data_IF_108638277684
#
_entry.id   IF_108638277684
#
_cell.length_a   1.000
_cell.length_b   1.000
_cell.length_c   1.000
_cell.angle_alpha   90.00
_cell.angle_beta   90.00
_cell.angle_gamma   90.00
#
_symmetry.space_group_name_H-M   'P 1'
#
loop_
_entity.id
_entity.type
_entity.pdbx_description
1 polymer ?
#
# COMPACT_ATOMS: atom_id res chain seq x y z
N UNK A 1 -12.47 7.45 5.11
CA UNK A 1 -12.89 6.59 3.79
C UNK A 1 -12.50 4.79 3.98
N UNK A 2 -11.62 4.55 4.21
CA UNK A 2 -11.13 2.55 3.96
C UNK A 2 -12.27 2.22 4.93
N UNK A 3 -12.82 2.94 6.05
CA UNK A 3 -13.69 2.20 7.09
C UNK A 3 -14.90 2.45 6.09
N UNK A 4 -15.41 3.15 5.80
CA UNK A 4 -16.50 2.77 5.40
C UNK A 4 -16.37 2.24 3.71
N UNK A 5 -15.61 1.74 2.78
CA UNK A 5 -15.92 0.72 2.37
C UNK A 5 -15.19 -0.59 2.91
N UNK A 6 -14.74 -1.16 3.81
CA UNK A 6 -14.65 -2.16 4.92
C UNK A 6 -16.00 -2.70 5.21
N UNK A 7 -17.06 -1.52 5.55
CA UNK A 7 -17.83 -1.31 6.20
C UNK A 7 -18.90 -2.36 5.20
N UNK A 8 -18.81 -1.84 3.99
CA UNK A 8 -19.86 -1.78 2.92
C UNK A 8 -19.54 -3.20 2.47
N UNK A 9 -18.43 -3.93 2.23
CA UNK A 9 -17.66 -4.91 2.10
C UNK A 9 -17.93 -6.07 3.35
N UNK A 10 -17.74 -5.73 4.41
CA UNK A 10 -18.58 -6.59 5.54
C UNK A 10 -20.43 -6.69 5.72
N UNK A 11 -20.74 -5.79 5.24
CA UNK A 11 -22.20 -5.90 4.94
C UNK A 11 -22.40 -7.04 4.33
N UNK A 12 -21.87 -6.81 2.71
CA UNK A 12 -22.16 -8.07 1.74
C UNK A 12 -21.72 -9.26 1.51
N UNK A 13 -20.79 -9.53 2.49
CA UNK A 13 -20.00 -11.01 3.24
C UNK A 13 -21.23 -11.57 4.71
N UNK A 14 -21.72 -10.11 5.46
CA UNK A 14 -23.21 -10.96 5.99
C UNK A 14 -24.18 -10.87 5.86
N UNK A 15 -24.34 -10.95 4.41
CA UNK A 15 -25.97 -10.91 3.64
C UNK A 15 -25.48 -12.04 2.73
N UNK A 16 -24.38 -12.95 2.53
CA UNK A 16 -24.42 -13.47 1.42
C UNK A 16 -24.37 -13.06 -0.03
N UNK A 17 -24.27 -11.59 -0.15
CA UNK A 17 -24.12 -11.02 -1.47
C UNK A 17 -23.76 -11.78 -2.28
N UNK A 18 -24.54 -12.23 -3.39
CA UNK A 18 -24.09 -12.66 -4.92
C UNK A 18 -23.09 -11.56 -5.62
N UNK A 19 -22.16 -11.91 -6.22
CA UNK A 19 -20.85 -11.47 -6.82
C UNK A 19 -21.49 -9.92 -7.50
N UNK A 20 -22.17 -9.93 -8.26
CA UNK A 20 -22.98 -8.76 -9.27
C UNK A 20 -23.34 -7.83 -8.14
N UNK A 21 -23.72 -8.33 -6.83
CA UNK A 21 -24.46 -7.04 -5.93
C UNK A 21 -23.64 -6.44 -5.38
N UNK A 22 -22.03 -7.30 -4.98
CA UNK A 22 -20.44 -6.70 -3.86
C UNK A 22 -20.03 -5.15 -5.38
N UNK A 23 -20.78 -4.45 -5.53
CA UNK A 23 -20.20 -3.17 -5.83
C UNK A 23 -19.91 -1.80 -4.85
N UNK A 24 -18.97 -1.39 -4.59
CA UNK A 24 -19.08 0.14 -3.96
C UNK A 24 -18.57 1.28 -5.00
N UNK A 25 -18.95 2.31 -4.92
CA UNK A 25 -18.90 3.04 -5.53
C UNK A 25 -18.61 4.41 -4.50
N UNK A 26 -17.10 5.13 -4.81
CA UNK A 26 -16.35 6.02 -4.22
C UNK A 26 -16.62 7.53 -4.94
N UNK A 27 -17.68 8.51 -4.71
CA UNK A 27 -17.66 9.41 -5.02
C UNK A 27 -16.67 10.74 -4.53
N UNK A 28 -16.04 11.48 -5.57
CA UNK A 28 -15.53 12.80 -4.66
C UNK A 28 -15.82 13.83 -5.85
N UNK A 29 -16.42 15.10 -5.52
CA UNK A 29 -16.59 16.02 -5.61
C UNK A 29 -15.15 17.15 -4.82
N UNK A 30 -14.18 17.83 -5.75
CA UNK A 30 -13.23 18.54 -5.82
C UNK A 30 -13.07 19.82 -4.89
N UNK A 31 -14.76 20.39 -4.68
CA UNK A 31 -14.57 21.33 -4.59
C UNK A 31 -14.56 22.37 -5.54
N UNK A 32 -15.35 23.52 -5.44
CA UNK A 32 -15.04 25.06 -5.76
C UNK A 32 -15.06 26.31 -4.54
N UNK A 33 -15.11 27.31 -5.69
CA UNK A 33 -14.96 29.13 -4.27
C UNK A 33 -15.77 28.93 -3.63
N UNK A 34 -17.29 28.05 -4.20
CA UNK A 34 -18.64 28.40 -3.09
C UNK A 34 -19.39 27.14 -2.88
N UNK A 35 -17.95 25.91 -3.16
CA UNK A 35 -18.98 24.86 -2.87
C UNK A 35 -17.42 23.96 -2.07
N UNK A 36 -17.97 23.34 -1.11
CA UNK A 36 -17.26 22.47 -0.29
C UNK A 36 -16.66 21.20 -1.10
N UNK A 37 -15.90 20.74 -1.05
CA UNK A 37 -15.57 19.64 -1.04
C UNK A 37 -16.55 18.38 -0.53
N UNK A 38 -16.69 17.21 -0.89
CA UNK A 38 -17.12 16.02 -0.74
C UNK A 38 -16.56 14.72 -0.86
N UNK A 39 -17.09 13.96 0.07
CA UNK A 39 -16.70 12.51 -0.36
C UNK A 39 -17.64 11.68 0.03
N UNK A 40 -17.98 10.83 -0.78
CA UNK A 40 -19.31 9.86 -0.63
C UNK A 40 -19.24 8.12 -0.57
N UNK A 41 -19.50 7.20 -0.13
CA UNK A 41 -19.18 5.85 -0.62
C UNK A 41 -20.93 5.28 -0.32
N UNK A 42 -21.10 4.80 -1.66
CA UNK A 42 -22.64 4.13 -2.11
C UNK A 42 -21.96 2.51 -2.19
N UNK A 43 -22.99 2.11 -1.64
CA UNK A 43 -23.38 0.56 -1.69
C UNK A 43 -24.10 0.14 -1.94
N UNK A 44 -24.84 -1.31 -2.10
CA UNK A 44 -26.92 -1.65 -2.64
C UNK A 44 -26.73 -3.16 -0.99
N UNK A 45 -26.24 -2.83 0.28
CA UNK A 45 -26.38 -3.27 0.98
C UNK A 45 -27.83 -3.02 1.27
N UNK A 46 -27.98 -1.61 2.21
CA UNK A 46 -28.58 -0.55 2.55
C UNK A 46 -28.73 -1.46 4.02
N UNK A 47 -29.32 -0.45 5.01
CA UNK A 47 -29.70 -0.90 6.31
C UNK A 47 -31.17 -0.39 7.03
N UNK A 48 -31.45 -0.87 7.86
CA UNK A 48 -32.63 -0.75 8.87
C UNK A 48 -32.27 0.12 9.86
N UNK A 49 -33.50 0.83 10.19
CA UNK A 49 -33.67 1.44 11.02
C UNK A 49 -33.04 0.88 12.84
N UNK A 50 -33.04 -0.45 12.65
CA UNK A 50 -33.00 -1.34 13.62
C UNK A 50 -31.02 -1.41 13.84
N UNK A 51 -30.67 -1.92 12.80
CA UNK A 51 -29.25 -2.05 12.04
C UNK A 51 -28.54 -0.72 12.66
N UNK A 52 -29.05 0.59 12.26
CA UNK A 52 -28.38 1.27 12.00
C UNK A 52 -28.35 1.79 14.22
N UNK A 53 -29.34 1.70 14.76
CA UNK A 53 -29.60 1.91 15.89
C UNK A 53 -28.02 0.65 16.72
N UNK A 54 -28.16 -0.12 16.19
CA UNK A 54 -27.80 -1.24 16.74
C UNK A 54 -26.51 -1.38 16.91
N UNK A 55 -25.48 -0.65 15.82
CA UNK A 55 -24.24 -0.58 15.18
C UNK A 55 -24.31 1.04 15.29
N UNK A 56 -24.89 1.99 15.42
CA UNK A 56 -24.18 3.88 15.65
C UNK A 56 -24.38 4.23 16.73
N UNK A 57 -25.64 3.88 17.33
CA UNK A 57 -25.83 4.28 18.71
C UNK A 57 -25.16 3.72 20.10
N UNK A 58 -24.34 2.50 20.04
CA UNK A 58 -23.55 1.97 20.59
C UNK A 58 -22.39 2.28 20.77
N UNK A 59 -21.26 2.70 21.23
CA UNK A 59 -20.03 2.72 21.10
C UNK A 59 -19.30 2.02 21.63
N UNK A 60 -18.38 1.58 21.13
CA UNK A 60 -17.02 0.79 21.51
C UNK A 60 -17.84 -0.97 22.62
N UNK A 61 -18.62 -1.12 21.24
CA UNK A 61 -19.75 -2.68 21.12
C UNK A 61 -18.69 -3.47 20.93
N UNK A 62 -18.69 -4.46 22.07
CA UNK A 62 -17.53 -5.68 21.55
C UNK A 62 -17.76 -6.86 20.89
N UNK A 63 -19.50 -6.80 20.94
CA UNK A 63 -20.09 -7.75 19.72
C UNK A 63 -20.90 -7.51 18.85
N UNK A 64 -20.25 -5.67 18.06
CA UNK A 64 -20.92 -5.69 17.13
C UNK A 64 -20.33 -6.34 15.70
N UNK A 65 -19.22 -7.02 15.95
CA UNK A 65 -18.70 -7.99 14.63
C UNK A 65 -19.32 -9.47 14.67
N UNK A 66 -19.38 -9.66 15.71
CA UNK A 66 -20.44 -10.87 15.97
C UNK A 66 -21.69 -11.36 15.94
N UNK A 67 -22.14 -9.58 16.18
CA UNK A 67 -24.05 -9.90 15.57
C UNK A 67 -23.97 -10.00 14.14
N UNK A 68 -24.13 -10.62 13.37
CA UNK A 68 -24.73 -10.70 12.24
C UNK A 68 -23.66 -11.60 11.72
N UNK A 69 -22.54 -11.85 12.10
CA UNK A 69 -21.49 -13.07 11.34
C UNK A 69 -21.84 -13.99 11.22
N UNK A 70 -22.46 -14.47 10.22
CA UNK A 70 -22.63 -15.75 9.58
C UNK A 70 -21.26 -16.29 8.83
N UNK A 71 -20.27 -15.48 8.14
CA UNK A 71 -18.66 -16.21 7.81
C UNK A 71 -17.53 -15.36 8.59
N UNK A 72 -16.42 -16.08 8.57
CA UNK A 72 -15.15 -15.39 9.14
C UNK A 72 -15.06 -14.47 8.39
N UNK A 73 -15.88 -13.85 7.13
CA UNK A 73 -15.37 -12.87 6.35
C UNK A 73 -15.20 -11.68 6.75
N UNK A 74 -15.98 -11.34 8.12
CA UNK A 74 -16.08 -10.22 8.62
C UNK A 74 -14.80 -9.62 9.20
N UNK A 75 -14.40 -8.36 8.88
CA UNK A 75 -13.61 -7.74 9.91
C UNK A 75 -13.27 -6.72 10.63
N UNK A 76 -15.31 -6.12 10.52
CA UNK A 76 -15.25 -5.52 11.90
C UNK A 76 -15.34 -5.84 13.63
N UNK A 77 -14.89 -4.86 13.81
CA UNK A 77 -14.49 -5.35 15.70
C UNK A 77 -15.37 -5.00 16.49
N UNK A 78 -15.28 -3.54 16.65
CA UNK A 78 -15.79 -2.54 17.64
C UNK A 78 -16.64 -1.57 17.20
N UNK A 79 -16.77 -1.41 16.49
CA UNK A 79 -18.24 -0.58 15.07
C UNK A 79 -17.76 0.73 15.86
N UNK A 80 -16.71 1.36 15.73
CA UNK A 80 -16.23 2.70 16.07
C UNK A 80 -16.06 3.21 15.11
N UNK A 81 -15.26 2.57 13.78
CA UNK A 81 -14.52 3.73 12.91
C UNK A 81 -15.33 4.27 11.59
N UNK A 82 -16.24 3.85 11.67
CA UNK A 82 -17.13 4.79 10.90
C UNK A 82 -17.69 5.81 11.62
N UNK A 83 -18.27 5.87 12.83
CA UNK A 83 -18.89 6.94 13.83
C UNK A 83 -17.92 7.97 13.70
N UNK A 84 -16.68 7.64 14.41
CA UNK A 84 -15.36 8.64 14.88
C UNK A 84 -15.10 8.94 13.01
N UNK A 85 -15.10 8.58 11.90
CA UNK A 85 -14.62 9.29 10.94
C UNK A 85 -15.86 10.55 10.64
N UNK A 86 -17.72 9.76 11.10
CA UNK A 86 -18.21 10.74 10.73
C UNK A 86 -18.75 11.88 11.48
N UNK A 87 -17.99 11.40 12.72
CA UNK A 87 -17.66 12.98 13.90
C UNK A 87 -17.15 13.44 14.07
N UNK A 88 -16.19 13.47 13.83
CA UNK A 88 -14.40 14.03 13.92
C UNK A 88 -14.02 14.35 12.43
N UNK A 89 -13.94 13.82 11.09
CA UNK A 89 -13.27 13.90 10.56
C UNK A 89 -14.11 15.18 9.14
N UNK A 90 -15.15 15.77 9.53
CA UNK A 90 -16.00 17.04 8.36
C UNK A 90 -16.40 17.94 9.54
N UNK A 91 -16.31 19.09 8.60
CA UNK A 91 -16.30 20.21 8.84
C UNK A 91 -18.04 20.59 9.19
N UNK A 92 -18.69 20.27 8.25
CA UNK A 92 -20.11 20.40 7.77
C UNK A 92 -20.98 19.55 8.35
N UNK A 93 -21.36 18.55 7.40
CA UNK A 93 -21.97 17.37 8.12
C UNK A 93 -21.46 15.91 7.51
N UNK A 94 -22.06 15.18 7.94
CA UNK A 94 -21.70 13.67 7.55
C UNK A 94 -22.83 12.76 7.71
N UNK A 95 -23.40 12.42 6.78
CA UNK A 95 -24.70 11.20 6.91
C UNK A 95 -24.94 10.39 5.88
N UNK A 96 -25.28 9.15 6.81
CA UNK A 96 -25.86 8.32 5.99
C UNK A 96 -27.42 8.06 5.44
N UNK A 97 -27.36 8.07 4.09
CA UNK A 97 -29.47 7.75 3.40
C UNK A 97 -28.93 6.15 3.03
N UNK A 98 -29.94 5.96 3.66
CA UNK A 98 -29.51 4.26 3.42
C UNK A 98 -31.91 3.48 3.10
N UNK A 99 -31.48 2.87 2.34
CA UNK A 99 -33.10 1.99 2.19
C UNK A 99 -32.54 0.53 2.08
N UNK A 100 -33.65 -0.17 2.80
CA UNK A 100 -33.71 -1.32 3.02
C UNK A 100 -35.20 -1.87 2.67
N UNK A 101 -35.49 -3.12 2.07
CA UNK A 101 -36.76 -3.86 2.06
C UNK A 101 -37.93 -2.43 1.72
N UNK A 102 -38.15 -1.63 0.78
CA UNK A 102 -39.25 -0.52 0.65
C UNK A 102 -39.20 0.71 1.88
N UNK A 103 -38.10 0.48 3.29
CA UNK A 103 -38.01 1.60 4.16
C UNK A 103 -36.72 2.29 4.19
N UNK A 104 -37.17 3.84 4.20
CA UNK A 104 -35.88 4.72 3.59
C UNK A 104 -35.56 5.24 5.55
N UNK A 105 -34.09 5.71 5.78
CA UNK A 105 -34.44 6.27 6.99
C UNK A 105 -32.49 7.30 6.66
N UNK A 106 -32.40 8.17 7.51
CA UNK A 106 -31.62 9.25 7.52
C UNK A 106 -30.59 9.54 8.55
N UNK A 107 -29.45 9.16 8.79
CA UNK A 107 -28.29 9.36 9.99
C UNK A 107 -27.24 9.74 10.12
N UNK A 108 -26.86 10.47 10.99
CA UNK A 108 -25.39 11.04 10.75
C UNK A 108 -25.53 12.58 11.48
N UNK A 109 -24.96 13.52 11.08
CA UNK A 109 -24.64 14.64 12.00
C UNK A 109 -24.67 16.05 10.74
N UNK A 110 -25.62 16.61 10.88
CA UNK A 110 -25.87 18.27 9.89
C UNK A 110 -25.25 19.44 10.76
N UNK A 111 -24.67 19.99 9.60
CA UNK A 111 -24.13 20.87 10.05
C UNK A 111 -24.83 22.02 10.89
N UNK A 112 -23.84 22.26 11.83
CA UNK A 112 -24.48 23.44 12.90
C UNK A 112 -25.41 23.05 14.15
N UNK A 113 -25.55 21.07 13.91
CA UNK A 113 -25.61 20.36 15.05
C UNK A 113 -24.88 19.92 15.61
N UNK A 114 -24.61 19.83 16.79
CA UNK A 114 -23.80 18.68 17.94
C UNK A 114 -24.14 17.07 18.20
N UNK A 115 -25.61 17.14 17.50
CA UNK A 115 -25.93 15.82 18.17
C UNK A 115 -25.91 14.89 16.27
N UNK A 116 -25.46 13.47 16.50
CA UNK A 116 -25.37 12.49 16.10
C UNK A 116 -26.72 11.55 16.02
N UNK A 117 -27.13 11.87 15.05
CA UNK A 117 -28.43 10.32 15.32
C UNK A 117 -29.70 10.30 14.23
N UNK A 118 -30.75 9.92 13.92
CA UNK A 118 -31.67 10.16 12.82
C UNK A 118 -32.12 11.68 12.40
N UNK A 119 -32.09 11.44 11.59
CA UNK A 119 -32.64 12.97 10.87
C UNK A 119 -33.85 12.72 9.97
N UNK A 120 -35.27 12.79 10.93
CA UNK A 120 -36.23 12.61 9.98
C UNK A 120 -36.78 13.70 8.98
N UNK A 121 -37.29 13.35 8.01
CA UNK A 121 -38.03 13.68 6.60
C UNK A 121 -39.11 14.28 6.99
N UNK A 122 -39.17 15.91 7.04
CA UNK A 122 -40.38 16.32 7.45
C UNK A 122 -41.81 16.19 6.99
N UNK A 123 -41.33 15.58 5.88
CA UNK A 123 -43.33 15.21 5.06
C UNK A 123 -43.06 13.44 5.78
N UNK A 124 -41.95 12.59 5.74
CA UNK A 124 -42.31 11.26 5.90
C UNK A 124 -42.06 10.71 6.71
N UNK A 125 -41.36 11.15 7.76
CA UNK A 125 -40.84 11.23 9.29
C UNK A 125 -39.57 10.20 9.47
N UNK A 126 -39.17 9.58 10.42
CA UNK A 126 -38.09 9.21 10.57
C UNK A 126 -37.70 7.72 9.75
N UNK A 127 -38.77 7.09 10.19
CA UNK A 127 -38.61 5.71 8.61
C UNK A 127 -39.74 6.40 7.69
N UNK A 128 -39.45 6.09 6.30
CA UNK A 128 -40.11 6.22 5.59
C UNK A 128 -40.71 5.31 4.75
N UNK A 129 -41.45 5.48 4.02
CA UNK A 129 -42.11 4.16 2.92
C UNK A 129 -41.20 4.75 1.67
N UNK A 130 -40.88 3.82 0.74
CA UNK A 130 -40.06 3.90 -0.49
C UNK A 130 -40.38 3.02 -0.94
N UNK A 131 -41.32 3.74 -2.57
CA UNK A 131 -42.10 2.40 -3.11
C UNK A 131 -41.17 2.57 -4.63
N UNK A 132 -40.24 3.15 -4.90
CA UNK A 132 -39.23 3.10 -6.12
C UNK A 132 -37.66 3.45 -4.83
N UNK A 133 -37.14 2.07 -5.11
CA UNK A 133 -35.92 2.45 -4.92
C UNK A 133 -34.47 3.06 -5.86
N UNK A 134 -35.10 3.33 -7.34
CA UNK A 134 -34.32 4.27 -8.30
C UNK A 134 -34.44 5.54 -7.65
N UNK A 135 -35.57 5.99 -7.91
CA UNK A 135 -36.12 7.33 -7.58
C UNK A 135 -35.22 7.63 -6.61
N UNK A 136 -35.17 7.07 -5.20
CA UNK A 136 -34.98 7.68 -3.98
C UNK A 136 -33.70 7.04 -3.76
N UNK A 137 -32.60 6.05 -4.54
CA UNK A 137 -31.42 6.36 -4.80
C UNK A 137 -30.91 7.65 -5.70
N UNK A 138 -31.64 8.09 -7.13
CA UNK A 138 -32.06 9.13 -8.12
C UNK A 138 -31.70 10.27 -6.88
N UNK A 139 -32.66 10.54 -6.07
CA UNK A 139 -32.74 11.63 -5.31
C UNK A 139 -31.89 12.23 -4.16
N UNK A 140 -31.04 10.83 -3.59
CA UNK A 140 -30.15 10.95 -2.97
C UNK A 140 -28.69 11.02 -3.15
N UNK A 141 -28.56 11.31 -4.47
CA UNK A 141 -27.28 11.45 -5.30
C UNK A 141 -27.53 12.94 -6.11
N UNK A 142 -28.17 13.41 -6.04
CA UNK A 142 -28.37 14.71 -6.50
C UNK A 142 -27.61 15.82 -5.80
N UNK A 143 -27.47 15.89 -4.57
CA UNK A 143 -26.90 16.80 -3.53
C UNK A 143 -25.46 16.78 -3.57
N UNK A 144 -25.45 15.71 -3.82
CA UNK A 144 -23.62 15.23 -4.06
C UNK A 144 -23.27 14.99 -6.01
N UNK A 145 -24.11 16.31 -6.31
CA UNK A 145 -24.26 16.38 -8.36
C UNK A 145 -23.50 14.98 -8.73
N UNK A 146 -24.06 13.80 -8.70
CA UNK A 146 -24.42 12.40 -9.21
C UNK A 146 -25.38 12.25 -9.72
N UNK A 147 -25.55 11.22 -10.84
CA UNK A 147 -26.91 10.95 -11.03
C UNK A 147 -26.84 9.09 -11.62
N UNK A 148 -27.80 8.60 -11.88
CA UNK A 148 -27.38 7.19 -12.28
C UNK A 148 -26.61 6.79 -13.23
N UNK A 149 -26.49 7.75 -14.03
CA UNK A 149 -25.97 7.90 -15.45
C UNK A 149 -24.21 7.65 -15.39
N UNK A 150 -23.89 8.65 -14.14
CA UNK A 150 -22.92 8.85 -13.75
C UNK A 150 -21.83 7.52 -12.64
N UNK A 151 -22.47 6.48 -12.88
CA UNK A 151 -22.49 5.13 -12.12
C UNK A 151 -21.78 4.20 -13.15
N UNK A 152 -20.82 3.24 -12.48
CA UNK A 152 -20.23 2.38 -13.66
C UNK A 152 -21.46 1.20 -14.33
N UNK A 153 -21.03 0.73 -15.06
CA UNK A 153 -22.04 -0.18 -15.59
C UNK A 153 -22.42 -1.04 -14.99
N UNK A 154 -21.31 -1.87 -14.10
CA UNK A 154 -21.99 -2.76 -12.80
C UNK A 154 -22.63 -2.10 -11.82
N UNK A 155 -23.11 -1.04 -11.36
CA UNK A 155 -23.68 -0.41 -10.57
C UNK A 155 -24.83 -0.65 -11.10
N UNK A 156 -25.60 -0.26 -12.45
CA UNK A 156 -26.65 -0.44 -12.75
C UNK A 156 -27.12 -2.23 -12.85
N UNK A 157 -26.37 -2.69 -12.87
CA UNK A 157 -26.28 -4.42 -13.03
C UNK A 157 -27.09 -4.49 -11.08
N UNK A 158 -26.02 -4.17 -10.38
CA UNK A 158 -26.36 -4.19 -8.91
C UNK A 158 -27.98 -3.58 -8.45
N UNK A 159 -27.96 -2.58 -8.98
CA UNK A 159 -29.55 -1.97 -8.72
C UNK A 159 -30.74 -2.89 -9.48
N UNK A 160 -30.37 -3.70 -9.71
CA UNK A 160 -31.39 -4.37 -10.64
C UNK A 160 -31.83 -5.70 -9.81
N UNK A 161 -30.64 -6.03 -9.40
CA UNK A 161 -30.82 -7.41 -8.00
C UNK A 161 -30.93 -6.41 -6.73
N UNK A 162 -30.78 -5.64 -6.43
CA UNK A 162 -30.79 -5.18 -4.65
C UNK A 162 -31.89 -4.08 -4.28
N UNK A 163 -32.20 -4.78 -3.06
CA UNK A 163 -32.98 -4.30 -2.40
C UNK A 163 -33.30 -3.03 -1.74
N UNK A 164 -31.98 -2.59 -1.32
CA UNK A 164 -31.13 -1.41 -0.70
C UNK A 164 -29.93 -0.63 -1.23
N UNK A 165 -30.00 0.60 -0.69
CA UNK A 165 -28.81 1.14 -0.62
C UNK A 165 -28.24 1.07 0.69
N UNK A 166 -27.03 1.66 0.67
CA UNK A 166 -26.12 2.97 2.07
C UNK A 166 -25.53 3.78 1.34
N UNK A 167 -25.52 5.18 1.07
CA UNK A 167 -25.08 6.07 0.86
C UNK A 167 -24.46 6.74 2.32
N UNK A 168 -23.07 6.48 2.60
CA UNK A 168 -22.42 7.72 3.58
C UNK A 168 -21.95 8.75 2.51
N UNK A 169 -22.38 9.72 3.10
CA UNK A 169 -21.27 11.36 2.51
C UNK A 169 -20.76 12.16 4.13
N UNK A 170 -19.74 12.77 3.23
CA UNK A 170 -19.25 14.02 4.46
C UNK A 170 -18.34 14.98 3.47
N UNK A 171 -19.20 15.84 3.86
CA UNK A 171 -18.72 17.30 3.07
C UNK A 171 -18.08 18.18 4.06
N UNK A 172 -17.01 18.97 4.06
CA UNK A 172 -15.65 19.67 4.18
C UNK A 172 -14.77 19.34 4.79
N UNK A 173 -14.00 18.02 4.60
CA UNK A 173 -13.03 16.66 4.68
C UNK A 173 -12.20 18.11 5.66
N UNK A 174 -12.27 17.75 6.82
CA UNK A 174 -10.64 18.57 7.76
C UNK A 174 -9.62 18.44 6.77
N UNK A 175 -8.85 19.12 6.83
CA UNK A 175 -7.68 19.68 6.44
C UNK A 175 -7.13 19.92 5.16
N UNK A 176 -8.27 20.23 4.12
CA UNK A 176 -8.17 19.65 2.89
C UNK A 176 -8.75 21.28 2.18
N UNK A 177 -9.24 22.01 3.31
CA UNK A 177 -10.27 23.28 2.75
C UNK A 177 -11.12 23.18 1.81
N UNK A 178 -11.14 23.67 1.00
CA UNK A 178 -11.87 24.06 -0.36
C UNK A 178 -11.52 23.22 -1.04
N UNK A 179 -10.67 22.56 -1.37
CA UNK A 179 -9.85 21.62 -2.40
C UNK A 179 -9.72 19.90 -2.00
N UNK A 180 -10.30 18.90 -2.33
CA UNK A 180 -9.75 17.72 -2.25
C UNK A 180 -9.20 17.17 -3.48
N UNK A 181 -7.59 16.61 -3.19
CA UNK A 181 -6.79 16.07 -4.30
C UNK A 181 -7.44 14.56 -4.88
N UNK A 182 -8.62 14.54 -5.06
CA UNK A 182 -9.55 13.29 -6.07
C UNK A 182 -8.93 11.85 -5.96
N UNK A 183 -7.44 11.81 -7.06
CA UNK A 183 -6.87 11.66 -7.77
C UNK A 183 -5.75 10.68 -6.68
N UNK A 184 -5.46 11.34 -5.78
CA UNK A 184 -4.42 11.26 -4.59
C UNK A 184 -5.01 10.00 -3.70
N UNK A 185 -5.72 10.75 -3.41
CA UNK A 185 -6.97 9.95 -2.58
C UNK A 185 -7.40 8.75 -2.77
N UNK A 186 -7.72 8.52 -4.38
CA UNK A 186 -7.67 6.98 -5.03
C UNK A 186 -6.66 6.12 -4.60
N UNK A 187 -5.43 6.80 -5.40
CA UNK A 187 -4.50 5.98 -5.42
C UNK A 187 -3.44 5.75 -4.07
N UNK A 188 -3.75 6.77 -2.47
CA UNK A 188 -3.52 6.38 -1.43
C UNK A 188 -4.64 5.02 -1.13
N UNK A 189 -5.93 5.17 -1.66
CA UNK A 189 -6.85 4.16 -1.23
C UNK A 189 -6.82 3.07 -1.44
N UNK A 190 -5.66 2.84 -2.78
CA UNK A 190 -5.47 1.52 -3.59
C UNK A 190 -4.38 0.83 -2.93
N UNK A 191 -3.41 1.97 -2.30
CA UNK A 191 -2.17 1.34 -2.17
C UNK A 191 -2.39 0.89 -0.10
N UNK A 192 -3.40 1.55 0.51
CA UNK A 192 -3.85 0.98 1.80
C UNK A 192 -3.61 -0.52 2.06
N UNK A 193 -2.78 -0.61 3.23
CA UNK A 193 -3.38 -2.30 3.98
C UNK A 193 -4.60 -2.45 3.99
N UNK A 194 -5.16 -1.86 4.47
CA UNK A 194 -7.05 -2.56 4.88
C UNK A 194 -7.75 -2.40 3.59
N UNK A 195 -7.45 -2.03 2.37
CA UNK A 195 -7.94 -2.29 1.13
C UNK A 195 -7.94 -3.41 -0.01
N UNK A 196 -6.80 -4.29 0.90
CA UNK A 196 -6.79 -5.40 0.27
C UNK A 196 -7.66 -6.38 0.09
N UNK A 197 -8.26 -6.79 1.19
CA UNK A 197 -9.42 -7.73 0.92
C UNK A 197 -10.84 -7.11 0.90
N UNK A 198 -11.02 -5.74 0.66
CA UNK A 198 -11.84 -5.14 0.20
C UNK A 198 -12.25 -4.97 -1.44
N UNK A 199 -10.91 -4.65 -1.77
CA UNK A 199 -10.66 -4.96 -3.16
C UNK A 199 -10.78 -6.83 -4.10
N UNK A 200 -10.44 -7.56 -3.00
CA UNK A 200 -10.59 -8.83 -3.07
C UNK A 200 -12.14 -8.90 -3.14
N UNK A 201 -12.98 -8.74 -2.31
CA UNK A 201 -14.31 -9.36 -1.94
C UNK A 201 -15.19 -8.21 -3.19
N UNK A 202 -14.65 -7.08 -3.22
CA UNK A 202 -15.79 -6.14 -3.99
C UNK A 202 -15.57 -5.53 -5.44
N UNK A 203 -16.38 -4.94 -6.12
CA UNK A 203 -15.35 -4.52 -7.38
C UNK A 203 -16.18 -2.62 -7.04
N UNK A 204 -14.96 -2.37 -6.71
CA UNK A 204 -14.61 -1.05 -6.01
C UNK A 204 -14.54 0.97 -7.43
N UNK A 205 -15.50 1.45 -7.68
CA UNK A 205 -15.24 2.39 -8.53
C UNK A 205 -15.13 3.53 -7.97
N UNK A 206 -14.69 4.38 -9.04
CA UNK A 206 -14.76 5.82 -8.02
C UNK A 206 -15.11 6.80 -9.36
N UNK A 207 -16.04 8.04 -8.54
CA UNK A 207 -16.36 8.80 -9.43
C UNK A 207 -15.76 10.37 -8.97
N UNK A 208 -15.52 10.86 -10.12
CA UNK A 208 -15.13 12.06 -9.63
C UNK A 208 -15.38 13.47 -10.52
N UNK A 209 -16.02 14.49 -9.66
CA UNK A 209 -16.98 15.29 -9.99
C UNK A 209 -17.92 15.23 -11.18
N UNK A 210 -18.64 13.70 -10.83
CA UNK A 210 -19.63 13.49 -12.00
C UNK A 210 -19.37 12.69 -13.14
N UNK A 211 -17.82 12.06 -13.19
CA UNK A 211 -17.07 11.64 -13.83
C UNK A 211 -16.61 10.26 -13.80
N UNK A 212 -16.95 9.41 -14.49
CA UNK A 212 -16.16 8.11 -14.30
C UNK A 212 -14.40 7.64 -13.78
N UNK A 213 -13.91 7.72 -12.92
CA UNK A 213 -12.54 7.44 -12.88
C UNK A 213 -11.59 5.65 -13.77
N UNK A 214 -10.55 6.17 -14.64
CA UNK A 214 -9.97 5.43 -15.47
C UNK A 214 -11.19 4.42 -15.99
N UNK A 215 -12.28 5.40 -16.73
CA UNK A 215 -13.34 4.74 -17.58
C UNK A 215 -13.90 3.99 -17.34
N UNK A 216 -13.75 3.81 -16.04
CA UNK A 216 -15.20 3.23 -15.71
C UNK A 216 -14.77 1.46 -15.13
N UNK A 217 -13.17 1.71 -15.02
CA UNK A 217 -12.82 0.58 -14.83
C UNK A 217 -12.76 0.10 -13.30
N UNK A 218 -13.13 -1.09 -12.31
CA UNK A 218 -12.52 -0.81 -11.19
C UNK A 218 -11.28 -0.60 -10.59
N UNK A 219 -11.28 -0.33 -9.29
CA UNK A 219 -9.92 -0.05 -8.62
C UNK A 219 -9.67 -1.62 -8.29
N UNK A 220 -7.97 -1.53 -8.47
CA UNK A 220 -7.68 -2.83 -8.38
C UNK A 220 -6.22 -2.63 -7.14
N UNK A 221 -5.42 -3.60 -6.98
CA UNK A 221 -4.25 -3.65 -6.02
C UNK A 221 -3.24 -3.40 -7.41
N UNK A 222 -2.27 -2.05 -7.13
CA UNK A 222 -1.49 -1.73 -8.21
C UNK A 222 -0.27 -3.05 -7.91
N UNK A 223 0.20 -3.56 -9.47
CA UNK A 223 0.77 -4.64 -9.64
C UNK A 223 2.34 -3.82 -8.94
N UNK A 224 3.02 -4.90 -7.72
CA UNK A 224 4.78 -4.25 -8.01
C UNK A 224 5.43 -5.33 -8.53
N UNK A 225 5.95 -4.74 -9.42
CA UNK A 225 7.38 -5.75 -10.04
C UNK A 225 8.19 -6.20 -9.18
N UNK A 226 8.79 -6.89 -9.23
CA UNK A 226 9.93 -7.69 -7.98
C UNK A 226 10.95 -6.95 -8.40
N UNK A 227 12.25 -7.33 -7.49
CA UNK A 227 13.51 -7.60 -8.04
C UNK A 227 13.80 -8.57 -8.94
N UNK A 228 14.52 -8.50 -10.10
CA UNK A 228 15.43 -9.12 -10.27
C UNK A 228 15.93 -10.35 -9.61
N UNK A 229 15.18 -12.23 -10.08
CA UNK A 229 15.96 -13.03 -9.03
C UNK A 229 14.83 -13.32 -7.68
N UNK A 230 13.83 -12.28 -7.72
CA UNK A 230 12.91 -12.63 -6.46
C UNK A 230 11.68 -12.45 -6.53
N UNK A 231 11.43 -13.09 -8.17
CA UNK A 231 9.78 -12.80 -8.25
C UNK A 231 9.18 -13.98 -7.62
N UNK A 232 9.41 -14.34 -6.76
CA UNK A 232 8.90 -15.39 -5.84
C UNK A 232 8.77 -15.45 -4.73
N UNK A 233 7.62 -14.86 -3.94
CA UNK A 233 7.49 -14.79 -2.28
C UNK A 233 8.81 -15.74 -1.48
N UNK A 234 9.16 -15.15 -0.71
CA UNK A 234 9.91 -15.56 0.36
C UNK A 234 9.29 -16.02 1.67
N UNK A 235 9.14 -17.24 1.73
CA UNK A 235 8.01 -18.00 2.80
C UNK A 235 9.01 -18.62 4.01
N UNK A 236 8.59 -17.90 4.96
CA UNK A 236 9.65 -18.22 6.14
C UNK A 236 8.62 -18.69 7.21
N UNK A 237 8.68 -20.05 8.03
CA UNK A 237 7.93 -20.50 8.91
C UNK A 237 8.26 -19.81 10.35
N UNK A 238 7.14 -19.14 11.32
CA UNK A 238 7.51 -18.61 11.91
C UNK A 238 7.43 -19.47 13.61
N UNK A 239 8.47 -19.72 14.20
CA UNK A 239 9.20 -20.94 15.44
C UNK A 239 7.62 -20.93 16.11
N UNK A 240 7.77 -21.60 16.79
CA UNK A 240 6.54 -21.86 17.97
C UNK A 240 7.07 -21.53 18.95
N UNK A 241 8.10 -20.53 19.29
CA UNK A 241 8.37 -20.29 20.68
C UNK A 241 9.82 -18.97 19.93
N UNK A 242 9.07 -17.70 20.39
CA UNK A 242 9.98 -16.42 19.87
C UNK A 242 10.60 -15.96 21.11
N UNK A 243 11.70 -14.85 21.42
CA UNK A 243 12.13 -14.52 22.54
C UNK A 243 11.72 -12.67 22.38
N UNK A 244 10.99 -12.53 23.42
CA UNK A 244 10.58 -11.10 24.05
C UNK A 244 12.00 -10.23 23.61
N UNK A 245 12.65 -9.24 23.20
CA UNK A 245 13.82 -8.61 23.02
C UNK A 245 13.59 -7.59 24.35
N UNK A 246 12.85 -7.11 24.87
CA UNK A 246 12.72 -6.33 25.90
C UNK A 246 12.69 -7.00 27.47
N UNK A 247 12.02 -8.00 27.67
CA UNK A 247 11.86 -9.12 28.68
C UNK A 247 12.67 -10.73 28.83
N UNK A 248 13.20 -10.95 27.43
CA UNK A 248 13.88 -12.46 27.43
C UNK A 248 13.18 -13.45 27.41
N UNK A 249 12.05 -13.25 27.99
CA UNK A 249 10.76 -14.31 27.59
C UNK A 249 11.06 -15.23 26.71
N UNK A 250 10.16 -16.05 27.37
CA UNK A 250 10.00 -16.64 26.16
C UNK A 250 8.27 -17.17 25.92
N UNK A 251 7.97 -16.40 24.25
CA UNK A 251 6.66 -16.27 24.28
C UNK A 251 6.14 -17.12 22.90
N UNK A 252 5.16 -18.34 23.12
CA UNK A 252 4.68 -19.12 22.75
C UNK A 252 3.52 -18.29 20.96
N UNK A 253 3.74 -18.54 19.88
CA UNK A 253 2.99 -18.43 18.85
C UNK A 253 2.01 -19.55 18.49
N UNK A 254 1.85 -20.08 19.16
CA UNK A 254 0.85 -20.99 18.97
C UNK A 254 -0.35 -21.02 20.19
N UNK A 255 -1.77 -20.93 19.68
CA UNK A 255 -2.64 -21.05 20.54
C UNK A 255 -2.87 -22.37 21.21
N UNK A 256 -3.40 -22.75 22.60
CA UNK A 256 -3.49 -24.01 23.16
C UNK A 256 -4.30 -25.14 22.09
N UNK A 257 -3.43 -25.99 21.69
CA UNK A 257 -3.77 -27.10 20.59
C UNK A 257 -3.80 -26.75 19.46
N UNK A 258 -3.26 -25.55 19.05
CA UNK A 258 -2.90 -25.76 17.39
C UNK A 258 -1.33 -26.38 17.07
N UNK A 259 -1.12 -26.96 16.06
CA UNK A 259 0.03 -27.39 15.47
C UNK A 259 0.30 -26.73 14.95
N UNK A 260 0.14 -25.89 13.97
CA UNK A 260 0.36 -24.66 12.95
C UNK A 260 0.79 -23.44 13.11
N UNK A 261 2.34 -23.63 13.20
CA UNK A 261 3.30 -22.26 13.58
C UNK A 261 2.69 -21.55 12.29
N UNK A 262 2.66 -20.30 12.48
CA UNK A 262 2.73 -18.91 11.67
C UNK A 262 3.42 -18.92 10.28
N UNK A 263 3.22 -18.25 9.30
CA UNK A 263 3.93 -17.74 8.58
C UNK A 263 4.61 -16.17 8.07
N UNK A 264 5.47 -16.11 7.66
CA UNK A 264 6.43 -14.78 7.20
C UNK A 264 6.45 -14.82 6.05
N UNK A 265 5.80 -14.27 5.10
CA UNK A 265 5.81 -13.99 3.69
C UNK A 265 6.56 -12.40 3.49
N UNK A 266 7.58 -12.76 2.83
CA UNK A 266 8.30 -11.59 2.04
C UNK A 266 8.16 -11.12 1.10
N UNK A 267 8.04 -10.31 0.29
CA UNK A 267 7.98 -9.79 -1.01
C UNK A 267 8.74 -9.01 -1.70
N UNK A 268 8.78 -8.32 -2.62
CA UNK A 268 10.09 -7.60 -3.55
C UNK A 268 9.64 -6.55 -3.93
N UNK A 269 10.26 -5.31 -4.68
CA UNK A 269 9.74 -4.46 -5.09
C UNK A 269 11.22 -3.87 -6.11
N UNK A 270 11.16 -4.23 -7.26
CA UNK A 270 12.04 -3.10 -8.12
C UNK A 270 12.39 -1.53 -8.15
N UNK A 271 11.12 -0.95 -7.34
CA UNK A 271 11.83 0.43 -6.93
C UNK A 271 11.13 0.89 -5.53
N UNK A 272 11.99 1.74 -4.95
CA UNK A 272 11.80 1.91 -3.85
C UNK A 272 10.29 2.58 -3.12
N UNK A 273 9.83 1.82 -2.57
CA UNK A 273 8.56 2.03 -2.00
C UNK A 273 8.19 3.12 -1.04
N UNK A 274 9.34 3.76 -0.54
CA UNK A 274 9.77 4.79 0.61
C UNK A 274 8.42 5.97 -0.17
N UNK A 275 8.61 6.47 -1.27
CA UNK A 275 7.92 7.66 -1.55
C UNK A 275 6.42 6.94 -2.43
N UNK A 276 7.03 5.87 -3.39
CA UNK A 276 5.99 5.98 -4.27
C UNK A 276 4.84 4.61 -4.29
N UNK A 277 4.69 4.04 -3.33
CA UNK A 277 4.01 3.07 -2.58
C UNK A 277 4.04 3.01 -0.96
N UNK A 278 3.95 4.26 -0.25
CA UNK A 278 3.82 4.09 1.22
C UNK A 278 3.30 3.32 1.51
N UNK A 279 2.04 3.67 1.12
CA UNK A 279 0.68 2.60 1.91
C UNK A 279 0.92 0.97 2.17
N UNK A 280 1.95 0.58 0.93
CA UNK A 280 1.78 -0.80 0.81
C UNK A 280 3.11 -0.78 1.37
N UNK A 281 4.19 -0.33 1.55
CA UNK A 281 5.60 -0.35 2.23
C UNK A 281 5.25 -1.38 3.94
N UNK A 282 4.77 -1.94 4.32
CA UNK A 282 4.55 -2.92 5.50
C UNK A 282 4.60 -4.40 5.52
N UNK A 283 4.50 -4.67 6.42
CA UNK A 283 4.43 -6.37 6.30
C UNK A 283 2.99 -6.22 7.79
N UNK A 284 2.19 -6.50 7.16
CA UNK A 284 -0.17 -6.69 7.05
C UNK A 284 0.32 -7.99 7.96
N UNK A 285 -0.27 -8.01 9.22
CA UNK A 285 -0.60 -8.89 10.19
C UNK A 285 -1.74 -9.27 9.52
N UNK A 286 -2.07 -10.77 9.03
CA UNK A 286 -3.28 -11.69 9.35
C UNK A 286 -3.62 -12.43 9.76
N UNK A 287 -4.92 -12.92 10.37
CA UNK A 287 -5.18 -14.08 11.13
C UNK A 287 -6.50 -14.76 10.79
N UNK A 288 -7.33 -15.53 10.93
CA UNK A 288 -8.00 -16.28 10.69
C UNK A 288 -9.60 -15.47 10.35
N UNK A 289 -9.96 -13.80 10.65
CA UNK A 289 -10.70 -13.33 10.73
C UNK A 289 -9.84 -12.05 9.41
N UNK A 290 -8.75 -12.50 8.97
CA UNK A 290 -8.22 -11.51 7.89
C UNK A 290 -7.22 -10.95 8.12
N UNK A 291 -7.04 -9.25 8.21
CA UNK A 291 -5.89 -8.12 8.30
C UNK A 291 -6.73 -7.80 9.78
N UNK A 292 -5.46 -7.71 10.74
CA UNK A 292 -5.49 -7.55 11.53
C UNK A 292 -4.79 -5.99 12.43
N UNK A 293 -3.69 -5.90 11.52
CA UNK A 293 -2.87 -4.91 12.08
C UNK A 293 -1.76 -4.67 10.41
N UNK A 294 -0.77 -4.32 10.67
CA UNK A 294 0.54 -3.90 10.56
C UNK A 294 1.88 -3.21 10.88
N UNK A 295 2.63 -3.23 10.82
CA UNK A 295 3.89 -2.90 10.87
C UNK A 295 4.72 -1.87 9.66
N UNK A 296 4.82 -0.19 9.79
CA UNK A 296 5.72 -0.21 8.66
C UNK A 296 6.79 -0.83 8.44
N UNK A 297 7.19 -1.35 7.29
CA UNK A 297 8.71 -1.08 7.06
C UNK A 297 9.77 -0.48 7.81
N UNK A 298 9.46 0.80 7.73
CA UNK A 298 10.86 1.76 8.33
C UNK A 298 10.68 1.99 9.58
N UNK A 299 9.80 1.09 10.35
CA UNK A 299 9.96 1.35 11.57
C UNK A 299 10.26 0.56 12.23
N UNK A 300 10.57 -0.70 11.40
CA UNK A 300 11.84 -2.22 11.82
C UNK A 300 13.62 -1.43 11.61
N UNK A 301 13.93 -1.71 13.00
CA UNK A 301 15.33 -1.09 12.74
C UNK A 301 16.38 -2.74 11.52
N UNK A 302 16.36 -1.72 10.61
CA UNK A 302 16.97 -2.53 9.48
C UNK A 302 17.80 -1.51 8.55
N UNK A 303 19.45 -2.39 9.07
CA UNK A 303 20.41 -1.74 8.81
C UNK A 303 21.00 -2.11 6.70
N UNK A 304 20.06 -1.99 6.23
CA UNK A 304 20.59 -2.38 4.54
C UNK A 304 19.50 -1.33 3.46
N UNK A 305 20.41 -1.16 2.45
CA UNK A 305 19.99 0.11 1.19
C UNK A 305 18.65 -0.56 0.73
N UNK A 306 18.10 -1.88 1.20
CA UNK A 306 17.22 -2.64 0.29
C UNK A 306 16.02 -2.66 1.41
N UNK A 307 16.01 -1.96 2.28
CA UNK A 307 15.06 -2.26 3.18
C UNK A 307 13.49 -1.45 2.93
N UNK A 308 14.04 -0.64 1.92
CA UNK A 308 12.75 0.23 1.44
C UNK A 308 11.96 -0.54 0.05
N UNK A 309 12.62 -1.90 -0.18
CA UNK A 309 12.09 -2.21 -1.28
C UNK A 309 11.40 -3.74 -0.85
N UNK A 310 11.55 -4.02 0.11
CA UNK A 310 10.54 -5.17 1.07
C UNK A 310 9.49 -4.89 1.58
N UNK A 311 8.21 -5.79 1.03
CA UNK A 311 6.80 -5.65 2.14
C UNK A 311 6.85 -7.16 1.94
N UNK A 312 5.41 -7.44 2.68
CA UNK A 312 4.86 -8.56 2.99
C UNK A 312 3.60 -8.69 3.79
N UNK A 313 3.34 -10.24 4.41
CA UNK A 313 2.66 -10.31 5.55
C UNK A 313 3.15 -11.73 6.34
N UNK A 314 2.35 -11.65 7.59
CA UNK A 314 2.65 -11.82 8.83
C UNK A 314 1.43 -12.81 8.89
N UNK A 315 1.33 -13.56 8.77
CA UNK A 315 -0.01 -15.06 9.28
C UNK A 315 -0.10 -15.58 10.46
N UNK A 316 -0.23 -15.42 11.57
CA UNK A 316 -0.17 -15.42 12.71
C UNK A 316 -1.44 -15.63 14.07
N UNK A 317 -1.84 -16.90 14.00
CA UNK A 317 -3.65 -16.85 14.56
C UNK A 317 -3.55 -16.52 16.18
N UNK A 318 -2.35 -16.30 16.93
CA UNK A 318 -2.11 -15.99 18.39
C UNK A 318 -1.97 -14.67 18.38
N UNK A 319 -2.37 -13.76 17.14
CA UNK A 319 -2.23 -12.42 17.20
C UNK A 319 -3.78 -11.83 17.15
N UNK A 320 -4.66 -12.67 16.98
CA UNK A 320 -6.41 -12.44 16.90
C UNK A 320 -6.62 -11.84 17.98
N UNK A 321 -6.42 -12.47 19.44
CA UNK A 321 -6.95 -11.47 20.00
C UNK A 321 -6.13 -10.37 20.78
N UNK A 322 -5.25 -9.73 19.99
CA UNK A 322 -4.57 -8.39 20.38
C UNK A 322 -4.85 -7.44 19.48
N UNK A 323 -5.24 -7.64 18.85
CA UNK A 323 -6.14 -6.76 17.41
C UNK A 323 -6.97 -5.69 18.25
N UNK A 324 -5.84 -4.32 17.65
CA UNK A 324 -6.80 -3.23 18.47
C UNK A 324 -8.16 -1.99 17.02
N UNK A 325 -8.78 -1.48 17.98
CA UNK A 325 -9.69 -0.94 17.72
C UNK A 325 -9.36 -0.23 16.21
N UNK A 326 -8.08 0.12 15.95
CA UNK A 326 -7.80 0.94 14.82
C UNK A 326 -7.28 0.47 14.08
N UNK A 327 -6.86 -1.00 14.37
CA UNK A 327 -6.20 -2.11 13.47
C UNK A 327 -4.87 -1.63 12.80
N UNK A 328 -4.20 -0.64 13.31
CA UNK A 328 -3.32 0.49 12.87
C UNK A 328 -2.26 -0.44 13.30
N UNK A 329 -2.01 -1.00 14.84
CA UNK A 329 -0.97 -1.53 15.32
C UNK A 329 -1.82 -2.96 16.10
N UNK A 330 -0.88 -3.14 16.84
CA UNK A 330 -1.38 -4.79 17.65
C UNK A 330 -1.34 -4.05 19.16
N UNK A 331 -2.04 -4.32 19.81
CA UNK A 331 -1.90 -4.24 21.61
C UNK A 331 -0.45 -4.30 22.18
N UNK A 332 0.37 -3.69 22.70
CA UNK A 332 1.79 -3.46 23.43
C UNK A 332 1.65 -5.04 23.96
N UNK A 333 2.24 -5.84 23.92
CA UNK A 333 2.36 -7.16 24.48
C UNK A 333 3.24 -7.87 24.52
N UNK A 334 3.98 -8.88 25.22
CA UNK A 334 5.30 -9.79 24.58
C UNK A 334 5.16 -10.36 23.70
N UNK A 335 4.00 -10.96 22.85
CA UNK A 335 3.87 -11.67 21.60
C UNK A 335 3.96 -10.54 20.33
N UNK A 336 3.53 -9.63 20.00
CA UNK A 336 3.63 -8.88 19.16
C UNK A 336 4.96 -8.35 19.28
N UNK A 337 5.75 -7.41 20.56
CA UNK A 337 7.17 -7.16 20.07
C UNK A 337 7.83 -8.67 19.82
N UNK A 338 7.47 -9.90 20.19
CA UNK A 338 8.43 -10.66 20.26
C UNK A 338 8.01 -11.05 18.31
N UNK A 339 6.98 -10.78 17.75
CA UNK A 339 6.96 -11.20 16.34
C UNK A 339 7.81 -10.05 15.69
N UNK A 340 7.41 -8.75 15.73
CA UNK A 340 7.92 -7.84 15.28
C UNK A 340 9.74 -8.06 15.60
N UNK A 341 10.26 -8.56 15.86
CA UNK A 341 11.53 -8.45 16.52
C UNK A 341 12.37 -9.80 15.26
N UNK A 342 11.17 -10.80 15.55
CA UNK A 342 11.42 -11.77 14.30
C UNK A 342 11.63 -11.44 12.83
N UNK A 343 10.73 -10.31 12.50
CA UNK A 343 10.34 -9.88 11.33
C UNK A 343 11.29 -9.04 11.21
N UNK A 344 12.04 -7.73 11.84
CA UNK A 344 13.16 -6.94 11.16
C UNK A 344 14.31 -7.89 10.97
N UNK A 345 14.65 -9.04 12.43
CA UNK A 345 15.97 -9.96 11.59
C UNK A 345 15.40 -10.76 10.64
N UNK A 346 14.34 -10.72 9.85
CA UNK A 346 13.91 -12.08 8.40
C UNK A 346 14.07 -10.96 7.31
N UNK A 347 13.49 -9.71 8.07
CA UNK A 347 13.78 -8.53 6.63
C UNK A 347 15.42 -8.11 6.54
N UNK A 348 15.94 -7.96 7.65
CA UNK A 348 17.19 -7.46 7.49
C UNK A 348 17.89 -8.78 6.85
N UNK A 349 18.47 -10.14 7.13
CA UNK A 349 18.61 -11.13 6.80
C UNK A 349 18.28 -11.29 5.06
N UNK A 350 17.15 -10.99 4.88
CA UNK A 350 16.63 -10.91 3.38
C UNK A 350 16.68 -9.58 2.48
N UNK A 351 16.93 -8.21 2.99
CA UNK A 351 17.74 -7.33 2.26
C UNK A 351 19.39 -7.97 2.39
N UNK A 352 19.87 -8.14 2.79
CA UNK A 352 21.63 -8.89 3.06
C UNK A 352 21.63 -9.66 1.89
N UNK A 353 20.80 -10.68 1.36
CA UNK A 353 21.34 -11.51 0.35
C UNK A 353 21.08 -10.20 -0.80
N UNK A 354 20.47 -9.22 -1.22
CA UNK A 354 20.31 -8.63 -2.60
C UNK A 354 21.43 -7.87 -2.45
N UNK A 355 22.22 -7.13 -1.42
CA UNK A 355 23.40 -6.42 -1.43
C UNK A 355 24.55 -7.59 -1.30
N UNK A 356 24.40 -8.64 -0.83
CA UNK A 356 25.57 -9.90 -1.56
C UNK A 356 25.41 -9.88 -2.65
N UNK A 357 24.05 -10.22 -3.27
CA UNK A 357 24.05 -10.23 -4.73
C UNK A 357 24.93 -9.28 -5.79
N UNK A 358 24.28 -8.22 -5.38
CA UNK A 358 24.59 -7.02 -6.44
C UNK A 358 26.27 -6.66 -6.18
N UNK A 359 27.01 -6.76 -5.08
CA UNK A 359 28.55 -6.72 -4.74
C UNK A 359 28.66 -7.84 -5.57
N UNK A 360 28.39 -9.36 -5.61
CA UNK A 360 28.86 -10.02 -6.60
C UNK A 360 28.96 -9.61 -8.13
N UNK A 361 27.51 -9.03 -8.14
CA UNK A 361 27.50 -8.30 -9.81
C UNK A 361 28.42 -7.69 -10.35
N UNK A 362 28.47 -6.40 -9.55
CA UNK A 362 29.49 -5.34 -9.63
C UNK A 362 31.12 -5.52 -9.73
N UNK A 363 31.21 -6.70 -9.19
CA UNK A 363 32.89 -7.50 -9.23
C UNK A 363 32.96 -8.35 -10.37
N UNK A 364 30.98 -8.97 -10.75
CA UNK A 364 31.83 -9.43 -12.02
C UNK A 364 31.82 -8.57 -13.42
N UNK A 365 31.05 -7.61 -13.31
CA UNK A 365 30.71 -6.62 -14.38
C UNK A 365 32.45 -5.62 -14.40
N UNK A 366 32.85 -4.93 -12.56
CA UNK A 366 33.94 -5.07 -12.96
C UNK A 366 35.32 -5.44 -13.98
N UNK A 367 35.54 -6.93 -13.17
CA UNK A 367 36.26 -7.87 -13.54
C UNK A 367 36.17 -8.26 -15.53
N UNK A 368 34.86 -7.89 -15.53
CA UNK A 368 34.23 -8.25 -17.56
C UNK A 368 34.95 -6.56 -18.17
N UNK A 369 34.36 -6.07 -17.45
CA UNK A 369 35.39 -4.55 -17.93
C UNK A 369 36.74 -4.26 -17.92
N UNK A 370 37.33 -4.77 -16.71
CA UNK A 370 39.15 -4.87 -16.77
C UNK A 370 39.26 -5.73 -18.13
N UNK A 371 38.84 -6.96 -18.04
CA UNK A 371 39.33 -8.01 -19.12
C UNK A 371 39.09 -7.18 -20.64
N UNK A 372 37.76 -6.47 -20.39
CA UNK A 372 37.26 -6.09 -22.23
C UNK A 372 38.61 -4.64 -22.29
N UNK A 373 39.09 -4.12 -21.65
CA UNK A 373 40.27 -2.97 -21.60
C UNK A 373 41.50 -3.93 -22.07
N UNK A 374 41.88 -4.87 -20.93
CA UNK A 374 43.03 -5.25 -21.40
C UNK A 374 43.34 -6.19 -22.90
N UNK A 375 42.15 -6.65 -23.52
CA UNK A 375 41.90 -7.08 -24.35
C UNK A 375 41.77 -5.69 -25.91
N UNK A 376 41.38 -4.43 -25.43
CA UNK A 376 41.63 -3.84 -26.57
C UNK A 376 43.24 -3.22 -26.32
N UNK A 377 43.67 -3.06 -25.27
CA UNK A 377 45.15 -2.42 -24.97
C UNK A 377 45.83 -3.52 -25.74
N UNK A 378 45.78 -5.25 -25.67
CA UNK A 378 46.79 -6.04 -26.33
C UNK A 378 46.42 -5.72 -28.02
N UNK A 379 45.18 -5.34 -28.43
CA UNK A 379 44.79 -5.05 -29.49
C UNK A 379 45.44 -4.21 -30.06
N UNK A 380 45.75 -2.31 -29.66
CA UNK A 380 46.54 -1.70 -29.51
C UNK A 380 47.69 -1.73 -29.73
N UNK A 381 48.32 -2.60 -29.10
CA UNK A 381 49.73 -2.75 -28.66
C UNK A 381 50.01 -3.56 -29.65
N UNK A 382 49.68 -4.72 -30.07
CA UNK A 382 49.76 -5.30 -31.33
C UNK A 382 49.71 -4.48 -32.73
N UNK A 383 48.76 -3.59 -32.85
CA UNK A 383 48.55 -3.23 -33.68
C UNK A 383 49.77 -2.23 -34.41
N UNK A 384 50.08 -1.39 -33.01
CA UNK A 384 50.76 -0.48 -32.91
C UNK A 384 52.58 -0.88 -33.16
N UNK A 385 52.41 -2.14 -32.40
CA UNK A 385 54.18 -3.01 -33.14
C UNK A 385 54.28 -3.50 -34.44
N UNK A 386 53.45 -3.66 -35.20
CA UNK A 386 52.95 -4.07 -36.37
C UNK A 386 53.14 -2.85 -37.40
N UNK A 387 52.82 -1.74 -37.04
CA UNK A 387 52.77 -0.63 -38.20
C UNK A 387 54.02 0.29 -37.61
N UNK A 388 54.85 0.16 -36.08
CA UNK A 388 55.71 0.49 -36.33
C UNK A 388 56.87 -0.65 -36.60
N UNK A 389 57.11 -1.58 -36.89
CA UNK A 389 57.55 -3.01 -37.45
C UNK A 389 57.69 -2.60 -39.25
N UNK A 390 56.56 -2.32 -39.53
CA UNK A 390 56.10 -2.09 -41.12
C UNK A 390 56.69 -0.38 -41.34
N UNK A 391 56.68 0.43 -40.44
CA UNK A 391 57.44 1.71 -40.69
C UNK A 391 59.02 1.65 -40.78
N UNK A 392 59.54 0.55 -40.20
CA UNK A 392 60.99 0.39 -40.11
C UNK A 392 61.55 -0.47 -41.20
N UNK A 393 60.82 -0.66 -42.06
CA UNK A 393 61.16 -1.95 -43.54
C UNK A 393 61.59 -1.01 -44.65
N UNK A 394 61.76 0.54 -44.29
CA UNK A 394 62.35 1.38 -45.17
C UNK A 394 63.68 0.86 -45.88
N UNK A 395 63.90 0.93 -47.17
CA UNK A 395 65.48 0.96 -47.58
C UNK A 395 66.58 1.10 -47.64
N UNK A 396 67.47 0.63 -45.86
CA UNK A 396 68.28 1.73 -46.30
C UNK A 396 69.18 2.26 -44.43
N UNK A 397 67.93 2.50 -43.62
CA UNK A 397 68.36 2.98 -42.56
C UNK A 397 67.75 1.97 -41.44
N UNK A 398 68.63 1.52 -40.55
CA UNK A 398 68.80 0.86 -39.59
C UNK A 398 69.02 1.60 -38.29
N UNK A 399 67.77 2.28 -38.07
CA UNK A 399 67.75 3.03 -36.91
C UNK A 399 67.37 2.37 -35.28
N UNK A 400 68.66 2.20 -34.66
CA UNK A 400 68.58 1.48 -33.51
C UNK A 400 67.84 2.42 -32.55
N UNK A 401 66.35 1.71 -31.98
CA UNK A 401 65.95 2.43 -30.63
C UNK A 401 66.69 3.11 -29.30
N UNK A 402 67.25 3.94 -29.14
CA UNK A 402 68.06 4.51 -27.85
C UNK A 402 67.61 3.38 -26.89
N UNK A 403 68.37 2.54 -26.20
CA UNK A 403 68.42 1.90 -25.10
C UNK A 403 67.55 2.01 -24.00
N UNK A 404 66.28 1.68 -23.31
CA UNK A 404 65.45 1.67 -22.68
C UNK A 404 65.89 2.37 -21.56
N UNK A 405 65.50 3.42 -20.76
CA UNK A 405 65.89 4.07 -19.52
C UNK A 405 65.94 2.92 -18.31
N UNK A 406 67.38 2.74 -17.61
CA UNK A 406 67.12 2.24 -16.76
C UNK A 406 65.82 1.90 -16.25
N UNK A 407 65.28 0.79 -15.83
CA UNK A 407 64.00 0.58 -14.72
C UNK A 407 64.72 1.45 -13.21
N UNK A 408 63.74 2.06 -13.09
CA UNK A 408 64.42 2.51 -11.71
C UNK A 408 64.07 1.44 -10.58
N UNK A 409 65.24 1.52 -9.57
CA UNK A 409 65.57 0.58 -9.06
C UNK A 409 65.13 0.69 -7.30
N UNK A 410 63.95 1.40 -7.64
CA UNK A 410 62.56 1.41 -6.47
C UNK A 410 61.55 0.73 -6.29
N UNK A 411 61.72 0.09 -5.05
CA UNK A 411 60.57 -0.74 -4.88
C UNK A 411 59.29 0.26 -5.39
N UNK A 412 58.42 -0.94 -6.08
CA UNK A 412 57.09 -0.04 -7.09
C UNK A 412 56.01 0.29 -5.79
N UNK A 413 55.86 1.72 -6.24
CA UNK A 413 55.21 2.76 -5.48
C UNK A 413 53.76 1.54 -5.20
N UNK A 414 52.93 1.61 -4.16
CA UNK A 414 51.44 1.26 -4.36
C UNK A 414 50.84 2.48 -4.96
N UNK A 415 50.29 2.15 -6.10
CA UNK A 415 49.23 3.49 -6.80
C UNK A 415 47.86 2.85 -6.05
N UNK A 416 47.36 3.32 -5.11
CA UNK A 416 45.79 3.49 -4.58
C UNK A 416 45.44 4.45 -5.66
N UNK A 417 44.45 3.72 -5.76
CA UNK A 417 43.44 4.16 -6.68
C UNK A 417 42.64 4.77 -6.04
N UNK A 418 42.41 5.97 -5.46
CA UNK A 418 40.77 6.35 -4.42
C UNK A 418 40.17 7.43 -5.39
N UNK A 419 38.81 6.38 -5.62
CA UNK A 419 37.71 6.72 -6.45
C UNK A 419 36.93 7.74 -4.97
N UNK A 420 37.00 8.95 -5.80
CA UNK A 420 35.80 9.70 -4.63
C UNK A 420 34.49 9.74 -5.06
N UNK A 421 33.52 9.01 -4.89
CA UNK A 421 32.02 9.44 -5.11
C UNK A 421 31.45 10.58 -4.34
N UNK A 422 31.30 11.84 -5.76
CA UNK A 422 30.76 13.01 -4.94
C UNK A 422 29.16 13.01 -5.39
N UNK A 423 28.38 12.87 -4.27
CA UNK A 423 26.93 12.88 -4.85
C UNK A 423 26.25 13.93 -4.89
N UNK A 424 26.24 13.99 -6.23
CA UNK A 424 25.64 15.67 -6.78
C UNK A 424 24.03 16.15 -6.21
N UNK A 425 23.23 16.88 -6.04
CA UNK A 425 22.47 16.72 -5.31
C UNK A 425 20.77 16.20 -6.28
N UNK A 426 20.07 16.39 -5.46
CA UNK A 426 18.73 16.35 -6.47
C UNK A 426 18.56 16.98 -7.67
N UNK A 427 17.88 16.57 -8.35
CA UNK A 427 17.51 16.58 -9.79
C UNK A 427 18.48 16.82 -11.14
N UNK A 428 17.75 16.10 -11.76
CA UNK A 428 18.08 15.87 -13.44
C UNK A 428 19.08 14.46 -13.77
N UNK A 429 19.10 13.05 -14.33
CA UNK A 429 20.08 12.08 -14.47
C UNK A 429 20.92 12.47 -15.33
N UNK A 430 21.99 12.76 -14.45
CA UNK A 430 23.43 13.30 -15.38
C UNK A 430 24.31 11.95 -15.26
N UNK A 431 24.48 11.33 -16.64
CA UNK A 431 25.67 10.39 -16.58
C UNK A 431 26.56 10.70 -15.70
N UNK A 432 27.23 9.46 -15.41
CA UNK A 432 28.73 9.30 -14.17
C UNK A 432 29.76 9.90 -15.50
N UNK A 433 30.27 11.34 -14.52
CA UNK A 433 31.55 11.91 -15.58
C UNK A 433 32.55 11.32 -14.49
N UNK A 434 33.46 10.39 -15.27
CA UNK A 434 34.74 9.99 -14.53
C UNK A 434 36.06 10.85 -14.59
N UNK A 435 36.17 11.64 -13.65
CA UNK A 435 37.30 12.16 -14.02
C UNK A 435 38.80 11.52 -13.11
N UNK A 436 39.65 11.22 -13.90
CA UNK A 436 40.71 10.64 -13.61
C UNK A 436 41.65 11.41 -13.46
N UNK A 437 42.59 11.45 -11.86
CA UNK A 437 43.65 12.72 -11.42
C UNK A 437 44.60 11.73 -11.60
N UNK A 438 45.91 12.35 -12.33
CA UNK A 438 46.96 12.06 -12.69
C UNK A 438 47.82 12.63 -11.64
N UNK A 439 48.83 12.39 -10.37
CA UNK A 439 49.13 12.85 -9.74
C UNK A 439 50.48 12.57 -10.31
N UNK A 440 51.49 13.33 -11.11
CA UNK A 440 52.60 12.93 -11.44
C UNK A 440 53.20 14.03 -10.39
N UNK A 441 54.21 13.46 -9.84
CA UNK A 441 55.69 14.03 -9.10
C UNK A 441 56.88 13.25 -9.72
#
# INVERSE_FOLDING_TARGET
>A
MPEWLKNSADAYASEDAPEPKRVIVVIFDHGRRDVRPFISCLDFSGMTSTMIEQNFRIWADPEAARRGARSNAIQGGHGNGGKCYMTQMFEDHALIHTVKNGKGNRYGVVAGSVRFGHIPDRQRGRDFSVSDFRSELGNALKPIKCSLQNLPNMAAEAIRIAYGFTLVTGVGPKGYGNRIPARHLIENLQDHPRMMRTLELCKVYAVINGELFNKGRPLTLPEIESMEGAEQPKVISIPEILKDPTSENRVSTTNDGSLSAGSLILRTSDVSMRWSRKGRHNIVYKAQSGYIGYVPVSELDIQSPYWDRIYGECRLEALEPLKQNERARLANSPLPRAVEHFISEQVQAYAKEFEARDRRRYDQEEKNAISKMNEALDRWKNRFLNEFMHGLRGPGDVWLPPPPPPLPTGKPAKHELTLSYQKAGLGVASRPTLRFFHDVR
#
